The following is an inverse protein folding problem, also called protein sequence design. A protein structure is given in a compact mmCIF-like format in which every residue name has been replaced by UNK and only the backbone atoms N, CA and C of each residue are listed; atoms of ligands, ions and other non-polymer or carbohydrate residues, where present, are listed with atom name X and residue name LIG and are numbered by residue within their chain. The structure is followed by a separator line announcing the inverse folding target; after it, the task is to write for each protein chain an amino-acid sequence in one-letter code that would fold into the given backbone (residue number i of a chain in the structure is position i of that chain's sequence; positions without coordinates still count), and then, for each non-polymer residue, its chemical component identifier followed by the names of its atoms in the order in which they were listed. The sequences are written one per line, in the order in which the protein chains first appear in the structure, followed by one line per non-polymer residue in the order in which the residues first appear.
data_IF_906058431998
#
_entry.id   IF_906058431998
#
_cell.length_a   1.000
_cell.length_b   1.000
_cell.length_c   1.000
_cell.angle_alpha   90.00
_cell.angle_beta   90.00
_cell.angle_gamma   90.00
#
_symmetry.space_group_name_H-M   'P 1'
#
loop_
_entity.id
_entity.type
_entity.pdbx_description
1 polymer ?
#
# COMPACT_ATOMS: atom_id res chain seq x y z
N UNK A 1 -21.13 -6.60 46.05
CA UNK A 1 -22.52 -6.04 45.32
C UNK A 1 -23.12 -7.33 44.82
N UNK A 2 -24.26 -7.73 44.65
CA UNK A 2 -24.83 -8.52 43.56
C UNK A 2 -24.85 -7.94 42.42
N UNK A 3 -24.62 -8.80 41.18
CA UNK A 3 -23.97 -8.33 39.70
C UNK A 3 -25.74 -8.27 39.63
N UNK A 4 -25.71 -6.72 39.05
CA UNK A 4 -27.20 -6.29 38.14
C UNK A 4 -27.56 -7.10 37.18
N UNK A 5 -28.75 -8.04 36.95
CA UNK A 5 -28.82 -8.57 35.67
C UNK A 5 -29.22 -7.30 34.74
N UNK A 6 -28.90 -7.30 33.70
CA UNK A 6 -29.40 -6.72 32.47
C UNK A 6 -30.96 -6.55 31.82
N UNK A 7 -31.48 -5.65 32.29
CA UNK A 7 -33.44 -5.72 32.23
C UNK A 7 -33.66 -5.16 30.69
N UNK A 8 -32.92 -4.34 30.16
CA UNK A 8 -33.08 -3.61 28.56
C UNK A 8 -31.90 -3.05 28.34
N UNK A 9 -31.65 -3.17 27.30
CA UNK A 9 -30.49 -2.66 25.95
C UNK A 9 -31.20 -1.86 24.84
N UNK A 10 -30.68 -0.65 25.09
CA UNK A 10 -31.43 0.34 24.10
C UNK A 10 -30.00 0.85 23.45
N UNK A 11 -29.82 1.28 21.87
CA UNK A 11 -29.13 1.75 21.05
C UNK A 11 -29.81 3.18 20.83
N UNK A 12 -28.70 4.10 20.75
CA UNK A 12 -29.00 5.04 20.51
C UNK A 12 -27.76 5.89 19.37
N UNK A 13 -28.43 6.04 18.62
CA UNK A 13 -27.47 7.05 17.38
C UNK A 13 -27.26 6.30 16.00
N UNK A 14 -27.89 5.34 16.35
CA UNK A 14 -28.54 4.98 14.50
C UNK A 14 -28.78 5.46 13.81
N UNK A 15 -28.44 4.70 12.38
CA UNK A 15 -28.82 5.67 11.10
C UNK A 15 -29.27 4.84 10.21
N UNK A 16 -28.83 3.64 9.91
CA UNK A 16 -28.70 2.50 8.84
C UNK A 16 -29.14 1.15 9.35
N UNK A 17 -28.15 0.73 10.39
CA UNK A 17 -28.00 -0.36 11.42
C UNK A 17 -29.19 -0.91 11.76
N UNK A 18 -29.87 -2.20 12.13
CA UNK A 18 -30.69 -2.26 12.93
C UNK A 18 -30.72 -2.31 14.29
N UNK A 19 -31.48 -2.05 14.78
CA UNK A 19 -30.89 -3.36 16.10
C UNK A 19 -31.02 -4.35 16.75
N UNK A 20 -32.12 -5.25 15.38
CA UNK A 20 -31.98 -6.69 15.61
C UNK A 20 -30.31 -7.36 15.29
N UNK A 21 -29.88 -6.05 14.01
CA UNK A 21 -28.38 -6.47 13.73
C UNK A 21 -27.48 -6.62 14.80
N UNK A 22 -27.55 -5.46 15.83
CA UNK A 22 -26.72 -5.08 16.78
C UNK A 22 -26.69 -6.14 17.54
N UNK A 23 -28.17 -6.44 17.94
CA UNK A 23 -28.58 -7.24 19.26
C UNK A 23 -27.70 -8.64 18.88
N UNK A 24 -27.66 -9.23 17.61
CA UNK A 24 -27.75 -10.72 17.45
C UNK A 24 -25.25 -10.42 17.48
N UNK A 25 -25.24 -9.66 17.60
CA UNK A 25 -23.25 -9.15 17.50
C UNK A 25 -23.29 -8.89 19.31
N UNK A 26 -24.06 -8.62 19.51
CA UNK A 26 -23.67 -8.62 21.35
C UNK A 26 -23.08 -9.65 22.16
N UNK A 27 -22.35 -9.31 22.66
CA UNK A 27 -21.89 -10.66 23.52
C UNK A 27 -22.72 -11.05 24.94
N UNK A 28 -23.47 -9.86 24.83
CA UNK A 28 -24.56 -10.21 25.79
C UNK A 28 -26.04 -10.22 25.48
N UNK A 29 -26.79 -10.62 26.62
CA UNK A 29 -28.28 -10.73 26.36
C UNK A 29 -29.22 -9.82 27.87
N UNK A 30 -30.54 -9.88 27.47
CA UNK A 30 -31.05 -9.41 28.66
C UNK A 30 -30.87 -10.44 29.42
N UNK A 31 -31.25 -10.14 30.83
CA UNK A 31 -31.15 -11.13 31.95
C UNK A 31 -29.60 -12.14 32.00
N UNK A 32 -28.76 -11.58 31.81
CA UNK A 32 -27.14 -11.77 31.70
C UNK A 32 -26.93 -10.75 33.04
N UNK A 33 -25.87 -11.19 33.48
CA UNK A 33 -25.22 -10.42 34.56
C UNK A 33 -24.08 -9.32 34.15
N UNK A 34 -24.48 -7.92 34.34
CA UNK A 34 -23.70 -7.17 34.07
C UNK A 34 -22.45 -6.90 35.10
N UNK A 35 -20.89 -6.96 34.69
CA UNK A 35 -19.90 -6.43 35.61
C UNK A 35 -19.17 -5.50 34.98
N UNK A 36 -18.16 -5.17 35.30
CA UNK A 36 -17.18 -4.19 35.11
C UNK A 36 -16.38 -4.80 33.71
N UNK A 37 -16.17 -5.74 33.04
CA UNK A 37 -15.85 -6.29 31.68
C UNK A 37 -16.79 -6.19 30.87
N UNK A 38 -18.02 -6.29 31.29
CA UNK A 38 -19.00 -5.90 30.53
C UNK A 38 -19.39 -4.96 29.24
N UNK A 39 -18.93 -4.01 30.11
CA UNK A 39 -18.80 -2.93 29.24
C UNK A 39 -17.54 -2.48 27.88
N UNK A 40 -16.44 -3.52 28.28
CA UNK A 40 -15.47 -3.44 27.63
C UNK A 40 -15.74 -4.07 26.16
N UNK A 41 -16.46 -5.59 27.11
CA UNK A 41 -16.20 -6.85 25.85
C UNK A 41 -17.12 -6.40 24.41
N UNK A 42 -18.52 -5.10 25.10
CA UNK A 42 -19.49 -4.76 24.18
C UNK A 42 -18.92 -3.72 23.25
N UNK A 43 -18.17 -2.93 23.78
CA UNK A 43 -17.29 -2.39 23.07
C UNK A 43 -16.26 -2.99 22.11
N UNK A 44 -15.68 -3.45 22.03
CA UNK A 44 -14.39 -4.61 21.55
C UNK A 44 -15.44 -5.21 20.64
N UNK A 45 -16.64 -5.59 20.70
CA UNK A 45 -17.26 -6.82 19.53
C UNK A 45 -17.78 -5.72 18.71
N UNK A 46 -18.27 -4.86 19.15
CA UNK A 46 -18.84 -3.65 18.31
C UNK A 46 -17.88 -2.78 17.36
N UNK A 47 -16.75 -2.27 17.94
CA UNK A 47 -15.47 -1.97 17.38
C UNK A 47 -15.01 -2.68 16.39
N UNK A 48 -15.14 -3.96 16.30
CA UNK A 48 -14.31 -5.18 15.55
C UNK A 48 -15.48 -5.20 14.40
N UNK A 49 -16.43 -4.78 14.61
CA UNK A 49 -17.20 -4.76 13.08
C UNK A 49 -17.12 -3.94 12.36
N UNK A 50 -15.87 -2.64 12.34
CA UNK A 50 -15.71 -1.93 11.94
C UNK A 50 -16.85 -0.71 11.56
N UNK A 51 -17.99 -0.67 11.57
CA UNK A 51 -19.26 -0.28 11.34
C UNK A 51 -19.19 0.91 12.57
N UNK A 52 -18.66 1.35 13.47
CA UNK A 52 -18.55 2.59 14.43
C UNK A 52 -18.09 3.19 14.58
N UNK A 53 -17.43 4.62 14.38
CA UNK A 53 -16.61 5.86 14.52
C UNK A 53 -16.12 5.94 16.25
N UNK A 54 -17.50 5.79 17.16
CA UNK A 54 -17.69 5.78 18.16
C UNK A 54 -18.42 5.07 18.86
N UNK A 55 -18.34 4.54 20.42
CA UNK A 55 -19.15 3.26 21.25
C UNK A 55 -19.00 4.16 22.23
N UNK A 56 -20.06 4.25 23.45
CA UNK A 56 -20.17 4.52 24.68
C UNK A 56 -21.00 3.52 25.50
N UNK A 57 -21.08 2.56 26.59
CA UNK A 57 -21.74 2.20 26.89
C UNK A 57 -21.98 2.51 28.25
N UNK A 58 -23.21 2.88 28.75
CA UNK A 58 -23.33 3.02 30.40
C UNK A 58 -24.67 2.28 31.01
N UNK A 59 -24.68 2.02 32.15
CA UNK A 59 -25.76 1.34 32.88
C UNK A 59 -25.94 2.42 34.00
N UNK A 60 -27.41 1.87 34.09
CA UNK A 60 -28.84 2.82 35.00
C UNK A 60 -29.69 2.28 35.34
N UNK A 61 -29.36 1.38 36.54
CA UNK A 61 -30.27 0.56 37.20
C UNK A 61 -30.55 -0.71 36.13
N UNK A 62 -29.56 -1.53 36.14
CA UNK A 62 -30.11 -2.63 34.46
C UNK A 62 -30.21 -2.24 33.67
N UNK A 63 -30.73 -0.90 33.58
CA UNK A 63 -30.52 -0.53 32.23
C UNK A 63 -29.66 -0.31 31.35
N UNK A 64 -29.24 -0.66 30.38
CA UNK A 64 -28.03 -0.64 29.56
C UNK A 64 -28.03 0.27 28.07
N UNK A 65 -27.49 1.59 28.16
CA UNK A 65 -27.67 2.16 26.86
C UNK A 65 -26.34 2.35 26.17
N UNK A 66 -26.14 1.92 24.86
CA UNK A 66 -25.47 1.91 23.97
C UNK A 66 -25.80 2.99 22.93
N UNK A 67 -24.40 4.29 23.14
CA UNK A 67 -24.56 5.36 22.18
C UNK A 67 -23.62 4.81 21.16
N UNK A 68 -24.02 5.40 19.54
CA UNK A 68 -23.13 4.90 18.47
C UNK A 68 -22.81 5.98 17.64
N UNK A 69 -21.65 6.19 16.74
CA UNK A 69 -22.00 7.22 15.99
C UNK A 69 -21.16 6.11 14.73
N UNK A 70 -22.35 5.69 13.70
CA UNK A 70 -21.77 4.76 12.53
C UNK A 70 -21.22 5.40 11.36
N UNK A 71 -20.39 5.29 11.33
CA UNK A 71 -19.26 5.62 10.05
C UNK A 71 -20.07 5.69 8.64
N UNK A 72 -20.03 6.22 8.02
CA UNK A 72 -20.17 6.60 6.65
C UNK A 72 -20.19 5.60 5.69
N UNK A 73 -21.67 5.57 5.15
CA UNK A 73 -21.32 4.91 3.66
C UNK A 73 -20.79 4.92 2.48
N UNK A 74 -19.68 4.43 1.48
CA UNK A 74 -19.05 5.10 0.85
C UNK A 74 -20.13 4.89 -0.50
N UNK A 75 -20.73 6.39 -1.14
CA UNK A 75 -21.73 6.48 -1.94
C UNK A 75 -21.07 6.14 -3.60
N UNK A 76 -19.74 6.28 -3.81
CA UNK A 76 -19.09 6.65 -4.89
C UNK A 76 -17.60 6.61 -4.36
N UNK A 77 -16.99 5.90 -5.50
CA UNK A 77 -15.41 6.29 -5.31
C UNK A 77 -14.79 6.26 -6.63
N UNK A 78 -14.59 7.17 -7.43
CA UNK A 78 -13.79 7.64 -8.56
C UNK A 78 -12.52 8.14 -8.37
N UNK A 79 -12.07 7.18 -9.61
CA UNK A 79 -10.16 7.67 -9.51
C UNK A 79 -10.74 8.11 -10.92
N UNK A 80 -9.35 9.66 -10.95
CA UNK A 80 -9.35 10.34 -11.77
C UNK A 80 -7.76 9.54 -12.55
N UNK A 81 -7.42 9.03 -13.77
CA UNK A 81 -5.88 8.63 -13.79
C UNK A 81 -5.33 9.16 -14.73
N UNK A 82 -4.39 9.95 -15.19
CA UNK A 82 -4.46 11.05 -15.91
C UNK A 82 -3.10 11.87 -15.48
N UNK A 83 -2.49 12.43 -16.38
CA UNK A 83 -1.56 13.45 -16.26
C UNK A 83 -2.45 14.74 -16.02
N UNK A 84 -3.03 15.39 -15.05
CA UNK A 84 -3.07 17.27 -15.22
C UNK A 84 -2.46 18.13 -15.99
N UNK A 85 -1.64 17.81 -16.82
CA UNK A 85 -0.67 18.70 -17.65
C UNK A 85 -1.49 18.56 -19.14
N UNK A 86 -2.68 19.14 -19.09
CA UNK A 86 -3.27 19.37 -20.75
C UNK A 86 -2.53 19.05 -21.82
N UNK A 87 -1.87 19.55 -22.97
CA UNK A 87 -1.91 19.35 -24.31
C UNK A 87 -0.65 18.61 -24.01
N UNK A 88 -0.05 18.07 -23.70
CA UNK A 88 1.41 16.62 -23.80
C UNK A 88 1.42 15.20 -23.33
N UNK A 89 -0.04 14.93 -22.76
CA UNK A 89 -1.03 13.91 -22.62
C UNK A 89 -0.98 13.05 -23.46
N UNK A 90 -1.43 13.39 -24.56
CA UNK A 90 -1.04 12.68 -26.03
C UNK A 90 0.21 12.37 -26.63
N UNK A 91 1.10 13.02 -26.51
CA UNK A 91 2.52 13.19 -27.00
C UNK A 91 3.56 11.97 -26.22
N UNK A 92 2.81 11.54 -24.72
CA UNK A 92 3.61 10.92 -23.81
C UNK A 92 2.71 9.53 -24.15
N UNK A 93 2.84 8.58 -25.09
CA UNK A 93 2.15 7.44 -25.17
C UNK A 93 2.93 6.13 -23.91
N UNK A 94 2.75 6.93 -22.79
CA UNK A 94 2.81 6.01 -21.48
C UNK A 94 1.65 5.64 -20.65
N UNK A 95 2.35 3.94 -20.88
CA UNK A 95 1.18 3.13 -20.86
C UNK A 95 1.13 3.32 -19.19
N UNK A 96 -0.14 3.36 -18.29
CA UNK A 96 -0.76 3.66 -17.26
C UNK A 96 -0.24 1.97 -16.58
N UNK A 97 0.15 2.62 -15.18
CA UNK A 97 0.60 1.31 -14.80
C UNK A 97 -0.74 0.25 -14.06
N UNK A 98 -1.56 0.77 -13.78
CA UNK A 98 -2.80 -0.19 -13.38
C UNK A 98 -3.61 0.52 -14.20
N UNK A 99 -4.44 -0.59 -14.73
CA UNK A 99 -5.69 -0.46 -15.72
C UNK A 99 -6.61 -0.30 -14.70
N UNK A 100 -8.10 -0.13 -15.96
CA UNK A 100 -9.48 -0.01 -14.92
C UNK A 100 -9.52 -0.96 -14.32
N UNK A 101 -9.58 -2.57 -14.80
CA UNK A 101 -9.58 -3.51 -13.79
C UNK A 101 -9.15 -3.58 -12.95
N UNK A 102 -7.17 -3.59 -12.95
CA UNK A 102 -6.65 -3.58 -11.80
C UNK A 102 -7.24 -2.73 -10.61
N UNK A 103 -7.30 -1.76 -10.94
CA UNK A 103 -7.80 -0.18 -9.97
C UNK A 103 -9.25 -1.02 -9.09
N UNK A 104 -10.20 -1.47 -9.89
CA UNK A 104 -11.55 -2.31 -9.74
C UNK A 104 -10.95 -2.89 -8.24
N UNK A 105 -10.39 -4.18 -8.46
CA UNK A 105 -10.05 -4.96 -7.53
C UNK A 105 -9.47 -4.82 -6.49
N UNK A 106 -8.51 -4.10 -6.94
CA UNK A 106 -7.90 -2.99 -5.44
C UNK A 106 -8.91 -2.38 -4.53
N UNK A 107 -9.70 -1.66 -5.27
CA UNK A 107 -10.97 -1.12 -4.68
C UNK A 107 -11.59 -1.72 -3.92
N UNK A 108 -12.29 -2.83 -4.48
CA UNK A 108 -12.96 -3.91 -4.10
C UNK A 108 -12.36 -4.82 -3.28
N UNK A 109 -11.28 -5.40 -3.04
CA UNK A 109 -10.89 -5.86 -2.22
C UNK A 109 -10.37 -5.24 -0.57
N UNK A 110 -9.97 -3.63 -0.92
CA UNK A 110 -10.01 -2.96 0.44
C UNK A 110 -11.68 -2.58 0.81
N UNK A 111 -12.48 -3.15 0.26
CA UNK A 111 -13.90 -2.39 0.84
C UNK A 111 -14.13 -0.83 0.53
N UNK A 112 -13.43 -0.31 -0.25
CA UNK A 112 -13.62 1.08 -0.88
C UNK A 112 -14.87 1.22 -1.76
N UNK A 113 -15.44 -0.25 -2.75
CA UNK A 113 -16.60 0.28 -3.60
C UNK A 113 -18.13 0.68 -2.74
N UNK A 114 -18.70 1.44 -3.67
CA UNK A 114 -20.11 2.05 -3.10
C UNK A 114 -20.91 1.18 -2.48
N UNK A 115 -21.68 1.01 -1.35
CA UNK A 115 -22.14 0.46 -0.56
C UNK A 115 -21.33 0.01 0.56
N UNK A 116 -20.20 -0.03 0.39
CA UNK A 116 -19.16 -0.71 1.94
C UNK A 116 -19.49 0.60 2.88
N UNK A 117 -18.95 0.33 4.15
CA UNK A 117 -18.76 1.32 5.22
C UNK A 117 -17.77 2.23 4.75
N UNK A 118 -17.06 3.19 5.12
CA UNK A 118 -15.88 3.88 5.23
C UNK A 118 -15.49 3.68 6.61
N UNK A 119 -14.22 3.43 6.11
CA UNK A 119 -12.46 3.31 7.14
C UNK A 119 -11.79 4.38 6.61
N UNK A 120 -11.56 4.84 7.71
CA UNK A 120 -10.36 6.00 7.32
C UNK A 120 -9.02 5.13 7.46
N UNK A 121 -8.77 4.02 8.10
CA UNK A 121 -8.02 3.54 8.31
C UNK A 121 -7.85 2.76 6.72
N UNK A 122 -8.61 2.09 6.20
CA UNK A 122 -8.30 1.08 5.14
C UNK A 122 -7.85 2.10 3.80
N UNK A 123 -8.89 3.44 4.05
CA UNK A 123 -8.94 4.21 3.11
C UNK A 123 -7.02 4.77 3.20
N UNK A 124 -6.48 4.55 4.25
CA UNK A 124 -4.94 5.34 4.06
C UNK A 124 -4.13 4.24 3.76
N UNK A 125 -4.49 2.97 4.06
CA UNK A 125 -3.87 1.93 3.91
C UNK A 125 -3.70 1.61 2.09
N UNK A 126 -5.25 1.41 1.80
CA UNK A 126 -5.01 2.01 0.18
C UNK A 126 -4.59 2.79 -0.19
N UNK A 127 -4.13 3.96 -0.20
CA UNK A 127 -3.89 5.19 -0.65
C UNK A 127 -2.05 4.67 -0.30
N UNK A 128 -1.28 3.86 0.94
CA UNK A 128 -0.27 4.22 0.87
C UNK A 128 0.34 3.10 -0.08
N UNK A 129 -0.71 2.28 0.25
CA UNK A 129 0.07 0.47 -0.95
C UNK A 129 -0.39 1.16 -2.25
N UNK A 130 -0.85 2.24 -2.94
CA UNK A 130 -1.01 2.15 -4.39
C UNK A 130 0.28 3.01 -4.42
N UNK A 131 0.19 4.34 -3.53
CA UNK A 131 1.80 4.88 -3.91
C UNK A 131 3.18 4.09 -3.53
N UNK A 132 3.30 3.02 -2.59
CA UNK A 132 4.52 1.98 -2.92
C UNK A 132 3.98 1.47 -3.74
N UNK A 133 3.03 0.75 -4.69
CA UNK A 133 3.54 0.02 -6.06
C UNK A 133 3.86 1.27 -6.81
N UNK A 134 3.46 2.31 -7.14
CA UNK A 134 3.96 3.31 -8.23
C UNK A 134 5.76 3.57 -7.95
N UNK A 135 5.93 3.57 -6.81
CA UNK A 135 7.21 3.79 -6.40
C UNK A 135 8.11 2.32 -6.69
N UNK A 136 7.60 1.24 -6.73
CA UNK A 136 7.99 0.08 -6.64
C UNK A 136 8.40 -0.54 -8.33
N UNK A 137 7.22 0.45 -9.22
CA UNK A 137 7.32 0.37 -10.12
C UNK A 137 8.37 1.60 -11.05
N UNK A 138 8.96 2.24 -10.15
CA UNK A 138 10.16 2.94 -10.78
C UNK A 138 9.78 4.54 -11.15
N UNK A 139 8.02 4.82 -10.17
CA UNK A 139 7.29 6.41 -10.15
C UNK A 139 7.35 6.69 -9.54
N UNK A 140 8.56 7.12 -8.87
CA UNK A 140 9.05 7.66 -7.76
C UNK A 140 7.90 9.38 -7.38
N UNK A 141 7.97 10.10 -8.50
CA UNK A 141 6.99 11.17 -8.63
C UNK A 141 5.74 11.03 -8.52
N UNK A 142 5.22 10.02 -8.64
CA UNK A 142 3.78 9.46 -8.69
C UNK A 142 3.17 10.48 -7.45
N UNK A 143 2.37 11.07 -7.78
CA UNK A 143 1.29 12.00 -6.90
C UNK A 143 0.06 11.13 -7.46
N UNK A 144 -0.65 11.00 -5.67
CA UNK A 144 -2.00 10.87 -5.34
C UNK A 144 -2.50 11.55 -4.35
N UNK A 145 -3.78 12.21 -5.21
CA UNK A 145 -4.25 13.28 -4.38
C UNK A 145 -5.62 12.89 -4.11
N UNK A 146 -6.41 12.94 -2.98
CA UNK A 146 -7.63 12.46 -2.61
C UNK A 146 -8.63 14.28 -2.29
N UNK A 147 -9.88 13.65 -2.38
CA UNK A 147 -10.65 14.32 -1.89
C UNK A 147 -12.08 13.60 -1.06
N UNK A 148 -12.76 13.91 -0.30
CA UNK A 148 -13.35 12.76 0.90
C UNK A 148 -14.41 13.40 1.26
N UNK A 149 -15.87 13.76 0.41
CA UNK A 149 -16.65 14.76 1.02
C UNK A 149 -18.08 13.85 1.64
N UNK A 150 -18.24 14.47 2.98
CA UNK A 150 -20.01 13.73 3.92
C UNK A 150 -20.87 14.70 3.43
N UNK A 151 -21.86 14.08 2.87
CA UNK A 151 -23.66 14.72 2.39
C UNK A 151 -24.36 14.78 4.06
N UNK A 152 -25.43 15.21 3.98
CA UNK A 152 -26.20 15.17 4.97
C UNK A 152 -27.19 14.13 5.63
N UNK A 153 -26.42 12.94 4.78
CA UNK A 153 -27.06 11.47 5.26
C UNK A 153 -26.38 11.03 5.58
N UNK A 154 -25.02 11.26 5.89
CA UNK A 154 -23.89 10.29 6.05
C UNK A 154 -23.57 9.58 5.30
N UNK A 155 -23.61 9.79 3.83
CA UNK A 155 -22.64 9.51 3.00
C UNK A 155 -21.20 10.22 2.19
N UNK A 156 -20.37 9.44 1.95
CA UNK A 156 -19.52 10.13 1.54
C UNK A 156 -18.84 9.38 0.07
N UNK A 157 -18.51 10.69 -0.58
CA UNK A 157 -17.85 10.49 -1.55
C UNK A 157 -16.17 10.49 -1.62
N UNK A 158 -16.07 9.60 -2.58
CA UNK A 158 -14.34 9.76 -2.53
C UNK A 158 -13.94 9.71 -4.02
N UNK A 159 -13.26 10.82 -4.27
CA UNK A 159 -12.48 10.91 -5.70
C UNK A 159 -11.18 10.96 -5.31
N UNK A 160 -10.20 10.01 -6.05
CA UNK A 160 -8.68 10.44 -5.86
C UNK A 160 -8.12 10.18 -7.39
N UNK A 161 -7.23 11.38 -7.53
CA UNK A 161 -6.34 12.05 -8.77
C UNK A 161 -5.10 11.22 -8.70
N UNK A 162 -5.05 10.34 -9.58
CA UNK A 162 -3.57 9.46 -10.14
C UNK A 162 -2.81 10.47 -11.33
N UNK A 163 -1.69 11.14 -10.51
CA UNK A 163 -0.77 11.60 -11.75
C UNK A 163 0.34 10.58 -11.29
N UNK A 164 0.89 9.94 -12.23
CA UNK A 164 2.56 8.81 -12.16
C UNK A 164 3.51 9.30 -12.61
N UNK A 165 3.44 10.55 -13.30
CA UNK A 165 4.41 11.09 -13.48
C UNK A 165 5.58 10.38 -14.65
N UNK A 166 6.62 10.55 -14.59
CA UNK A 166 7.35 10.07 -15.26
C UNK A 166 7.96 8.75 -14.70
N UNK A 167 8.28 7.34 -15.16
CA UNK A 167 9.14 6.62 -14.44
C UNK A 167 10.18 6.77 -14.33
N UNK A 168 11.35 6.64 -13.90
CA UNK A 168 12.53 6.70 -13.68
C UNK A 168 13.63 6.07 -14.22
N UNK A 169 14.95 6.32 -14.85
CA UNK A 169 15.36 5.87 -16.29
C UNK A 169 16.76 5.22 -15.26
N UNK A 170 17.54 4.40 -15.82
CA UNK A 170 19.04 4.07 -15.03
C UNK A 170 19.65 5.59 -16.18
N UNK A 171 20.34 6.02 -15.15
CA UNK A 171 21.32 7.42 -15.92
C UNK A 171 23.19 6.84 -15.70
N UNK A 172 23.40 6.00 -14.80
CA UNK A 172 24.81 5.45 -14.90
C UNK A 172 24.73 3.86 -14.14
N UNK A 173 25.86 3.35 -14.59
CA UNK A 173 25.98 2.01 -13.84
C UNK A 173 28.01 2.30 -13.72
N UNK A 174 28.26 2.16 -12.17
CA UNK A 174 29.59 1.62 -11.86
C UNK A 174 29.63 0.27 -10.87
N UNK A 175 31.25 0.01 -11.40
CA UNK A 175 31.43 -1.38 -10.65
C UNK A 175 32.87 -1.07 -9.77
N UNK A 176 32.63 -0.69 -8.53
CA UNK A 176 33.45 -0.02 -7.08
C UNK A 176 34.25 -1.65 -6.49
N UNK A 177 35.49 -1.80 -6.66
CA UNK A 177 36.87 -3.05 -6.25
C UNK A 177 36.72 -3.65 -7.64
N UNK A 178 36.59 -3.36 -8.61
CA UNK A 178 37.40 -3.71 -9.92
C UNK A 178 39.20 -3.07 -9.82
N UNK A 179 39.64 -4.47 -9.98
CA UNK A 179 41.42 -3.59 -10.14
C UNK A 179 41.74 -4.81 -11.72
N UNK A 180 41.11 -5.97 -11.66
CA UNK A 180 41.48 -6.98 -12.71
C UNK A 180 41.40 -6.64 -13.76
N UNK A 181 39.67 -6.12 -14.33
CA UNK A 181 39.62 -5.77 -15.21
C UNK A 181 38.76 -4.59 -15.35
N UNK A 182 38.95 -3.93 -17.01
CA UNK A 182 38.30 -2.59 -16.98
C UNK A 182 36.85 -2.87 -16.80
N UNK A 183 36.56 -1.57 -16.17
CA UNK A 183 34.79 -1.42 -15.81
C UNK A 183 34.17 -1.13 -17.09
N UNK A 184 34.44 -0.89 -18.37
CA UNK A 184 33.81 -1.26 -19.53
C UNK A 184 33.74 -2.08 -19.98
N UNK A 185 34.95 -3.47 -19.91
CA UNK A 185 34.57 -5.00 -20.14
C UNK A 185 33.85 -5.24 -19.04
N UNK A 186 33.59 -5.43 -17.54
CA UNK A 186 32.63 -5.68 -16.97
C UNK A 186 31.43 -5.59 -17.10
N UNK A 187 30.91 -3.77 -17.61
CA UNK A 187 29.32 -3.82 -17.87
C UNK A 187 29.23 -3.99 -19.22
N UNK A 188 30.22 -4.27 -20.24
CA UNK A 188 29.86 -4.98 -21.57
C UNK A 188 28.93 -6.42 -21.18
N UNK A 189 28.90 -7.03 -19.92
CA UNK A 189 28.33 -8.39 -19.23
C UNK A 189 26.95 -8.37 -19.05
N UNK A 190 26.97 -6.79 -19.08
CA UNK A 190 25.05 -6.65 -18.99
C UNK A 190 24.82 -5.99 -19.72
N UNK A 191 23.83 -7.24 -20.37
CA UNK A 191 22.79 -6.31 -21.82
C UNK A 191 21.65 -5.83 -21.48
N UNK A 192 22.24 -4.67 -20.77
CA UNK A 192 21.31 -3.39 -20.49
C UNK A 192 20.73 -2.31 -21.57
N UNK A 193 19.87 -2.85 -22.21
CA UNK A 193 19.42 -1.30 -23.29
C UNK A 193 19.07 -0.09 -22.55
N UNK A 194 19.42 0.97 -23.45
CA UNK A 194 18.44 2.19 -22.61
C UNK A 194 17.38 2.59 -22.12
N UNK A 195 16.69 1.37 -22.09
CA UNK A 195 14.83 1.03 -21.92
C UNK A 195 14.77 -0.09 -20.77
N UNK A 196 16.52 -0.42 -20.40
CA UNK A 196 15.82 -2.00 -19.29
C UNK A 196 15.24 -1.28 -18.10
N UNK A 197 13.68 -1.61 -17.80
CA UNK A 197 12.77 -0.51 -16.61
C UNK A 197 12.65 -2.02 -15.66
N UNK A 198 13.01 -3.13 -16.40
CA UNK A 198 13.32 -4.11 -15.15
C UNK A 198 14.37 -4.30 -13.66
N UNK A 199 15.12 -2.97 -13.85
CA UNK A 199 16.57 -3.22 -12.74
C UNK A 199 15.64 -1.76 -12.05
N UNK A 200 14.65 -1.11 -12.10
CA UNK A 200 13.80 0.13 -10.88
C UNK A 200 13.72 -0.94 -9.99
N UNK A 201 12.86 -2.24 -10.88
CA UNK A 201 11.94 -3.25 -9.70
C UNK A 201 13.38 -3.51 -8.69
N UNK A 202 13.63 -4.06 -9.55
CA UNK A 202 15.17 -4.76 -8.16
C UNK A 202 15.30 -4.24 -7.07
N UNK A 203 15.91 -2.62 -7.41
CA UNK A 203 15.92 -1.72 -6.17
C UNK A 203 14.90 -1.58 -5.06
N UNK A 204 13.90 -1.56 -5.42
CA UNK A 204 12.67 -1.12 -4.68
C UNK A 204 11.99 -1.96 -3.81
N UNK A 205 11.88 -3.08 -4.96
CA UNK A 205 11.08 -4.42 -4.01
C UNK A 205 11.52 -5.53 -4.23
N UNK A 206 12.17 -6.31 -3.35
CA UNK A 206 12.93 -7.28 -3.37
C UNK A 206 12.44 -8.81 -3.94
N UNK A 207 12.21 -8.77 -4.69
CA UNK A 207 10.52 -9.33 -5.67
C UNK A 207 12.09 -9.92 -6.64
N UNK A 208 12.58 -11.52 -6.43
CA UNK A 208 12.94 -11.79 -7.28
C UNK A 208 13.09 -12.44 -8.91
N UNK A 209 11.63 -11.85 -9.37
CA UNK A 209 10.82 -12.76 -10.45
C UNK A 209 11.31 -11.44 -11.54
N UNK A 210 11.57 -9.98 -11.07
CA UNK A 210 11.48 -9.18 -12.04
C UNK A 210 12.53 -9.15 -12.90
N UNK A 211 13.66 -9.30 -12.56
CA UNK A 211 15.32 -9.07 -12.24
C UNK A 211 16.32 -9.76 -13.06
N UNK A 212 16.07 -10.41 -13.90
CA UNK A 212 16.35 -11.08 -14.86
C UNK A 212 17.87 -10.82 -15.60
N UNK A 213 17.71 -9.13 -16.21
CA UNK A 213 18.58 -8.80 -17.02
C UNK A 213 19.94 -7.89 -15.52
N UNK A 214 19.42 -8.00 -14.56
CA UNK A 214 20.40 -7.42 -14.05
C UNK A 214 21.42 -9.06 -13.24
N UNK A 215 20.54 -9.83 -12.99
CA UNK A 215 20.93 -11.06 -12.73
C UNK A 215 22.11 -11.83 -13.59
N UNK A 216 21.22 -11.75 -14.24
CA UNK A 216 22.12 -12.55 -15.62
C UNK A 216 23.46 -11.48 -16.28
N UNK A 217 23.60 -9.99 -15.74
CA UNK A 217 24.82 -9.47 -15.68
C UNK A 217 25.94 -9.81 -14.76
N UNK A 218 24.85 -9.84 -13.16
CA UNK A 218 25.84 -9.94 -12.55
C UNK A 218 26.19 -11.71 -12.20
N UNK A 219 25.49 -12.99 -12.52
CA UNK A 219 25.85 -14.16 -12.99
C UNK A 219 27.31 -14.23 -14.31
N UNK A 220 26.96 -13.38 -15.09
CA UNK A 220 27.84 -13.21 -16.57
C UNK A 220 29.18 -12.82 -15.90
N UNK A 221 29.36 -11.73 -14.98
CA UNK A 221 30.42 -11.16 -14.13
C UNK A 221 31.08 -12.33 -13.46
N UNK A 222 29.91 -12.97 -12.68
CA UNK A 222 30.58 -13.75 -11.45
C UNK A 222 31.62 -14.67 -12.11
N UNK A 223 30.78 -16.12 -13.45
CA UNK A 223 31.45 -16.55 -14.58
C UNK A 223 33.06 -16.35 -15.07
N UNK A 224 32.54 -14.37 -15.35
CA UNK A 224 33.75 -14.10 -16.09
C UNK A 224 35.39 -13.98 -15.02
N UNK A 225 35.08 -13.65 -14.04
CA UNK A 225 36.13 -13.91 -12.31
C UNK A 225 36.46 -14.86 -12.55
N UNK A 226 35.56 -16.24 -12.13
CA UNK A 226 36.23 -17.07 -12.06
C UNK A 226 36.72 -18.38 -13.13
N UNK A 227 36.17 -18.18 -14.26
CA UNK A 227 36.94 -18.61 -15.48
C UNK A 227 38.56 -18.13 -15.65
N UNK A 228 38.40 -16.54 -15.15
CA UNK A 228 39.78 -16.37 -14.85
C UNK A 228 40.54 -16.47 -13.69
N UNK A 229 40.24 -17.72 -12.72
CA UNK A 229 41.13 -17.98 -12.30
C UNK A 229 40.73 -17.26 -10.15
N UNK A 230 39.66 -16.06 -10.38
CA UNK A 230 39.25 -15.44 -9.50
C UNK A 230 37.88 -16.70 -8.38
N UNK A 231 38.30 -17.93 -7.99
CA UNK A 231 37.32 -18.02 -7.72
C UNK A 231 36.92 -17.73 -5.99
N UNK A 232 37.25 -16.89 -5.14
CA UNK A 232 36.51 -16.16 -4.29
C UNK A 232 36.11 -14.65 -4.92
N UNK A 233 35.77 -14.52 -5.86
CA UNK A 233 34.99 -13.54 -6.37
C UNK A 233 33.84 -13.22 -5.71
N UNK A 234 32.90 -12.03 -5.24
CA UNK A 234 31.88 -12.19 -4.54
C UNK A 234 31.60 -10.65 -5.31
N UNK A 235 30.26 -10.43 -5.33
CA UNK A 235 29.22 -9.04 -5.47
C UNK A 235 29.02 -8.89 -3.76
N UNK A 236 29.13 -7.95 -3.17
CA UNK A 236 29.66 -7.26 -1.65
C UNK A 236 28.24 -6.58 -1.51
N UNK A 237 27.68 -5.70 -2.33
CA UNK A 237 26.17 -5.05 -2.30
C UNK A 237 25.92 -4.02 -3.99
N UNK A 238 24.92 -3.88 -3.97
CA UNK A 238 24.51 -3.05 -5.46
C UNK A 238 23.47 -2.19 -5.06
N UNK A 239 24.40 -0.84 -4.73
CA UNK A 239 23.80 0.26 -4.28
C UNK A 239 22.75 0.88 -5.41
N UNK A 240 21.70 1.37 -5.42
CA UNK A 240 21.13 2.20 -6.34
C UNK A 240 20.85 3.72 -5.51
N UNK A 241 21.41 5.16 -6.30
CA UNK A 241 20.75 6.07 -5.59
C UNK A 241 19.63 7.16 -6.74
N UNK A 242 18.72 7.51 -6.12
CA UNK A 242 18.19 8.62 -7.13
C UNK A 242 18.94 9.94 -7.59
N UNK A 243 18.61 10.54 -8.13
CA UNK A 243 18.76 12.00 -8.43
C UNK A 243 17.82 12.77 -7.62
N UNK A 244 18.26 14.24 -7.63
CA UNK A 244 17.69 15.05 -6.52
C UNK A 244 15.96 15.28 -7.42
N UNK A 245 15.64 15.05 -8.67
CA UNK A 245 14.60 14.99 -9.31
C UNK A 245 13.89 13.86 -9.40
N UNK A 246 14.46 12.89 -8.42
CA UNK A 246 13.59 11.04 -8.49
C UNK A 246 13.33 10.90 -10.58
N UNK A 247 14.14 11.48 -11.11
CA UNK A 247 13.69 11.02 -12.58
C UNK A 247 15.43 10.06 -13.15
N UNK A 248 16.28 9.81 -12.55
CA UNK A 248 17.40 9.25 -12.68
C UNK A 248 17.93 8.36 -11.49
N UNK A 249 18.13 6.90 -12.16
CA UNK A 249 18.95 6.02 -11.35
C UNK A 249 20.50 5.62 -11.24
N UNK A 250 21.09 5.86 -10.62
CA UNK A 250 22.53 5.61 -10.50
C UNK A 250 23.15 4.47 -9.96
N UNK A 251 23.62 3.00 -10.45
CA UNK A 251 24.04 2.00 -9.90
C UNK A 251 25.08 1.96 -9.67
N UNK A 252 25.74 1.63 -8.19
CA UNK A 252 27.29 0.84 -7.96
C UNK A 252 27.03 -0.19 -7.61
N UNK A 253 28.14 -1.17 -8.58
CA UNK A 253 27.96 -2.38 -7.55
C UNK A 253 29.51 -2.70 -7.03
N UNK A 254 28.84 -3.07 -6.06
CA UNK A 254 30.55 -3.57 -5.26
C UNK A 254 30.88 -4.61 -5.12
N UNK A 255 32.04 -4.73 -5.39
CA UNK A 255 32.83 -6.13 -5.92
C UNK A 255 34.29 -6.39 -4.84
N UNK A 256 34.01 -8.34 -4.68
CA UNK A 256 35.39 -8.24 -4.16
C UNK A 256 36.15 -9.07 -5.10
N UNK A 257 37.60 -8.80 -5.90
CA UNK A 257 38.09 -9.83 -6.70
C UNK A 257 38.61 -11.27 -6.05
N UNK A 258 38.74 -10.92 -4.63
CA UNK A 258 39.42 -11.92 -3.83
C UNK A 258 40.89 -12.07 -4.31
N UNK A 259 41.43 -13.24 -4.52
CA UNK A 259 42.82 -13.50 -4.61
C UNK A 259 42.56 -14.84 -6.05
N UNK A 260 43.47 -14.98 -6.34
CA UNK A 260 43.99 -15.71 -7.96
C UNK A 260 44.61 -16.87 -7.63
#
# INVERSE_FOLDING_TARGET
SLADSINKIDFVGLNVISNTTLMAILPVKIGDQYNQNTSDEIIQALFNTGYFSDIAVSNNNSNLTITLSENPYIKYFNVNYGSSSGWSSWLNNEKKLLDASSLNELIESNKLSAGNMYSKSQFSDFVSSLKAEFNAAGYYNAKIDSNVEIDSQNRIGIEINIDQGKRATISSMTISGATKFSEKELLDLFSIGEADMMLINYFTNKNRDSDLALNQGLESMTNHYFNSGYLDFKVLDVISTLDDNKEKLNIDIQISEGIQ
#
